data_IF_807703576868
#
_entry.id   IF_807703576868
#
_cell.length_a   1.000
_cell.length_b   1.000
_cell.length_c   1.000
_cell.angle_alpha   90.00
_cell.angle_beta   90.00
_cell.angle_gamma   90.00
#
_symmetry.space_group_name_H-M   'P 1'
#
loop_
_entity.id
_entity.type
_entity.pdbx_description
1 polymer ?
#
# COMPACT_ATOMS: atom_id res chain seq x y z
N UNK A 1 -18.20 -0.03 20.67
CA UNK A 1 -17.60 0.92 20.10
C UNK A 1 -16.58 0.07 19.63
N UNK A 2 -16.82 0.18 18.22
CA UNK A 2 -15.75 -0.11 17.35
C UNK A 2 -14.42 0.70 18.04
N UNK A 3 -13.06 0.36 17.77
CA UNK A 3 -12.54 0.99 18.12
C UNK A 3 -12.32 1.73 16.88
N UNK A 4 -12.63 2.02 15.95
CA UNK A 4 -12.03 2.40 14.66
C UNK A 4 -11.16 2.68 14.21
N UNK A 5 -10.52 1.47 14.45
CA UNK A 5 -8.92 1.16 13.98
C UNK A 5 -8.85 0.31 12.79
N UNK A 6 -9.88 -0.43 13.08
CA UNK A 6 -9.78 -1.29 11.61
C UNK A 6 -10.09 -0.51 10.74
N UNK A 7 -9.45 -0.39 9.17
CA UNK A 7 -9.80 0.43 7.97
C UNK A 7 -9.61 -0.63 6.80
N UNK A 8 -9.82 -0.16 5.77
CA UNK A 8 -9.41 -0.66 4.42
C UNK A 8 -8.87 0.38 3.16
N UNK A 9 -8.40 -0.35 2.20
CA UNK A 9 -7.68 0.90 1.31
C UNK A 9 -7.63 0.14 0.30
N UNK A 10 -8.35 0.66 -0.94
CA UNK A 10 -8.36 0.04 -2.16
C UNK A 10 -7.91 1.42 -2.98
N UNK A 11 -6.95 1.22 -4.23
CA UNK A 11 -6.36 2.17 -4.81
C UNK A 11 -6.63 1.86 -6.62
N UNK A 12 -6.52 2.61 -7.01
CA UNK A 12 -6.75 2.61 -8.84
C UNK A 12 -5.71 3.55 -9.20
N UNK A 13 -5.20 3.09 -10.40
CA UNK A 13 -4.25 3.71 -11.47
C UNK A 13 -5.10 3.43 -12.60
N UNK A 14 -4.26 4.86 -13.34
CA UNK A 14 -5.00 4.99 -15.07
C UNK A 14 -3.86 5.28 -15.31
N UNK A 15 -3.64 4.23 -16.33
CA UNK A 15 -2.16 4.00 -16.72
C UNK A 15 -2.26 3.40 -18.51
N UNK A 16 -1.49 4.67 -19.27
CA UNK A 16 -1.59 3.61 -21.16
C UNK A 16 -3.12 3.65 -21.46
N UNK A 17 -4.20 4.17 -20.40
CA UNK A 17 -5.79 4.22 -21.22
C UNK A 17 -6.49 3.43 -20.55
N UNK A 18 -5.97 2.53 -19.62
CA UNK A 18 -6.52 1.17 -18.60
C UNK A 18 -6.72 1.79 -17.54
N UNK A 19 -7.43 1.65 -16.61
CA UNK A 19 -7.43 1.39 -15.08
C UNK A 19 -7.13 0.47 -14.76
N UNK A 20 -6.62 0.32 -13.65
CA UNK A 20 -5.89 -0.60 -12.33
C UNK A 20 -6.60 -0.70 -11.33
N UNK A 21 -6.55 -1.66 -10.29
CA UNK A 21 -7.03 -1.41 -9.17
C UNK A 21 -6.42 -2.43 -8.13
N UNK A 22 -6.09 -1.68 -7.25
CA UNK A 22 -5.02 -2.86 -6.61
C UNK A 22 -5.92 -3.76 -5.46
N UNK A 23 -5.70 -4.86 -4.69
CA UNK A 23 -6.38 -5.64 -3.78
C UNK A 23 -6.86 -4.55 -3.19
N UNK A 24 -7.53 -5.12 -2.09
CA UNK A 24 -8.26 -4.13 -0.64
C UNK A 24 -7.49 -4.77 0.64
N UNK A 25 -6.81 -3.76 0.85
CA UNK A 25 -5.87 -4.19 2.21
C UNK A 25 -7.15 -3.93 3.28
N UNK A 26 -6.65 -4.69 4.50
CA UNK A 26 -7.63 -4.60 5.65
C UNK A 26 -6.53 -4.07 6.76
N UNK A 27 -6.41 -3.53 7.65
CA UNK A 27 -5.50 -3.02 8.45
C UNK A 27 -5.98 -2.12 10.04
N UNK A 28 -5.48 -2.09 10.95
CA UNK A 28 -5.77 -1.05 12.13
C UNK A 28 -4.62 -0.34 11.74
N UNK A 29 -4.95 1.33 11.85
CA UNK A 29 -4.28 2.55 11.72
C UNK A 29 -3.96 2.80 13.09
N UNK A 30 -2.55 3.05 12.90
CA UNK A 30 -1.46 3.51 14.11
C UNK A 30 -1.55 4.78 14.21
N UNK A 31 -0.85 5.35 12.81
CA UNK A 31 -0.42 6.57 12.18
C UNK A 31 -1.23 7.04 11.12
N UNK A 32 -2.20 8.27 10.75
CA UNK A 32 -2.59 8.80 10.22
C UNK A 32 -1.55 9.61 9.15
N UNK A 33 -0.27 10.33 9.97
CA UNK A 33 0.18 11.37 8.92
C UNK A 33 0.80 10.56 7.89
N UNK A 34 1.11 11.28 6.85
CA UNK A 34 1.87 10.97 5.65
C UNK A 34 1.67 9.61 5.48
N UNK A 35 0.59 9.06 5.24
CA UNK A 35 -0.56 8.22 4.09
C UNK A 35 -0.27 8.40 2.93
N UNK A 36 -0.56 9.96 2.65
CA UNK A 36 -0.70 9.99 0.89
C UNK A 36 0.49 10.39 0.98
N UNK A 37 1.56 11.01 1.73
CA UNK A 37 3.34 11.01 1.05
C UNK A 37 3.78 9.92 0.89
N UNK A 38 3.43 8.69 1.22
CA UNK A 38 3.83 7.22 1.61
C UNK A 38 3.42 6.39 0.01
N UNK A 39 2.28 6.89 -0.36
CA UNK A 39 1.34 6.47 -1.38
C UNK A 39 2.13 7.15 -2.64
N UNK A 40 2.06 8.54 -2.67
CA UNK A 40 2.93 9.18 -3.82
C UNK A 40 4.15 8.37 -3.73
N UNK A 41 5.21 8.25 -2.82
CA UNK A 41 6.49 7.68 -2.44
C UNK A 41 6.51 6.21 -3.34
N UNK A 42 5.85 5.21 -3.29
CA UNK A 42 5.26 3.50 -3.49
C UNK A 42 4.83 4.30 -4.88
N UNK A 43 4.40 4.85 -4.99
CA UNK A 43 4.07 4.89 -6.88
C UNK A 43 5.38 5.33 -7.86
N UNK A 44 6.24 6.35 -6.68
CA UNK A 44 7.35 6.70 -7.97
C UNK A 44 8.22 5.49 -7.60
N UNK A 45 8.23 5.00 -6.59
CA UNK A 45 9.36 3.89 -6.64
C UNK A 45 9.23 2.87 -7.46
N UNK A 46 7.56 2.30 -7.50
CA UNK A 46 7.22 1.19 -8.64
C UNK A 46 7.71 1.51 -10.16
N UNK A 47 7.23 2.63 -10.24
CA UNK A 47 7.07 3.09 -11.81
C UNK A 47 9.25 3.37 -12.11
N UNK A 48 9.91 3.71 -11.22
CA UNK A 48 11.40 3.65 -11.18
C UNK A 48 11.54 2.40 -11.65
N UNK A 49 10.79 0.94 -10.76
CA UNK A 49 10.98 0.00 -10.61
C UNK A 49 10.32 -0.56 -11.69
N UNK A 50 9.70 -0.24 -13.12
CA UNK A 50 9.51 -0.60 -14.07
C UNK A 50 8.28 -1.74 -13.98
N UNK A 51 7.65 -1.71 -12.58
CA UNK A 51 6.61 -2.83 -12.50
C UNK A 51 5.41 -2.66 -13.65
N UNK A 52 4.94 -4.03 -13.43
CA UNK A 52 3.79 -4.05 -14.18
C UNK A 52 2.23 -3.20 -13.63
N UNK A 53 1.48 -2.62 -14.29
CA UNK A 53 0.63 -1.76 -14.01
C UNK A 53 0.63 -1.56 -12.51
N UNK A 54 -0.59 -3.22 -12.44
CA UNK A 54 -1.58 -3.74 -11.61
C UNK A 54 -0.40 -3.70 -10.17
N UNK A 55 1.03 -4.38 -10.56
CA UNK A 55 1.71 -4.06 -9.34
C UNK A 55 2.35 -2.88 -8.73
N UNK A 56 2.17 -1.67 -9.93
CA UNK A 56 2.55 -0.31 -9.54
C UNK A 56 1.58 0.05 -8.51
N UNK A 57 0.19 -0.40 -8.68
CA UNK A 57 -1.19 0.07 -7.71
C UNK A 57 -1.26 -0.50 -6.54
N UNK A 58 -0.71 -1.59 -6.43
CA UNK A 58 -0.91 -2.44 -5.32
C UNK A 58 0.58 -2.10 -5.05
N UNK A 59 1.72 -2.15 -5.05
CA UNK A 59 2.38 -1.66 -4.40
C UNK A 59 2.39 0.06 -3.76
N UNK A 60 1.50 0.69 -4.30
CA UNK A 60 1.63 1.96 -4.02
C UNK A 60 0.52 2.18 -2.63
N UNK A 61 -0.65 1.09 -2.89
CA UNK A 61 -1.29 1.35 -1.90
C UNK A 61 -1.03 0.52 -0.78
N UNK A 62 0.14 -0.45 -0.88
CA UNK A 62 0.54 -1.27 0.11
C UNK A 62 1.53 -0.28 0.56
N UNK A 63 2.06 0.49 0.12
CA UNK A 63 3.25 1.39 0.51
C UNK A 63 2.37 2.52 2.15
N UNK A 64 1.03 2.85 1.30
CA UNK A 64 0.84 3.72 1.90
C UNK A 64 -0.12 2.80 3.66
N UNK A 65 -0.61 1.50 3.29
CA UNK A 65 -1.21 1.11 4.66
C UNK A 65 0.23 0.68 5.41
N UNK A 66 0.82 -0.13 4.58
CA UNK A 66 2.32 0.07 6.06
C UNK A 66 2.82 1.34 6.67
N UNK A 67 2.98 2.61 6.12
CA UNK A 67 2.47 3.94 6.66
C UNK A 67 1.48 3.58 7.90
N UNK A 68 0.53 3.80 7.52
CA UNK A 68 -0.36 4.03 8.46
C UNK A 68 -0.46 2.49 9.82
N UNK A 69 0.22 1.87 9.27
CA UNK A 69 0.25 0.95 10.90
C UNK A 69 1.99 0.54 11.68
N UNK A 70 2.46 1.61 11.36
CA UNK A 70 3.76 1.75 11.80
C UNK A 70 4.17 3.48 12.63
N UNK A 71 4.86 3.06 13.57
CA UNK A 71 4.82 4.41 14.09
C UNK A 71 6.20 4.76 14.32
N UNK A 72 6.07 6.21 14.10
CA UNK A 72 7.43 6.77 13.45
C UNK A 72 7.96 6.82 12.00
N UNK A 73 9.42 6.56 12.30
CA UNK A 73 9.94 7.03 10.41
C UNK A 73 9.83 6.06 9.24
N UNK A 74 8.92 6.30 8.13
CA UNK A 74 9.06 5.38 7.26
C UNK A 74 10.10 5.50 5.82
N UNK A 75 10.43 4.42 5.49
CA UNK A 75 11.69 4.26 4.45
C UNK A 75 11.51 3.14 3.68
N UNK A 76 10.97 3.80 2.52
CA UNK A 76 10.98 2.38 1.36
C UNK A 76 12.15 1.53 0.91
N UNK A 77 13.20 1.94 1.28
CA UNK A 77 14.46 0.82 1.19
C UNK A 77 14.68 0.37 2.26
N UNK A 78 14.17 0.64 3.16
CA UNK A 78 14.34 -0.50 4.51
C UNK A 78 13.38 -1.35 4.36
N UNK A 79 11.85 -0.42 4.39
CA UNK A 79 10.91 -1.02 4.67
C UNK A 79 10.05 -2.09 3.07
N UNK A 80 10.56 -2.41 1.93
CA UNK A 80 10.17 -2.54 1.26
C UNK A 80 9.96 -4.27 1.15
N UNK A 81 10.52 -4.98 2.02
CA UNK A 81 10.30 -6.14 2.00
C UNK A 81 9.17 -6.82 2.56
N UNK A 82 8.79 -5.57 3.88
CA UNK A 82 7.41 -5.64 4.51
C UNK A 82 6.28 -4.89 3.28
N UNK A 83 6.57 -4.21 2.77
CA UNK A 83 5.75 -3.82 1.64
C UNK A 83 4.91 -5.38 0.71
N UNK A 84 6.19 -5.73 -0.05
CA UNK A 84 5.73 -7.02 -0.56
C UNK A 84 5.73 -7.77 0.08
N UNK A 85 5.73 -8.29 1.11
CA UNK A 85 5.04 -9.32 2.26
C UNK A 85 4.10 -9.15 2.28
N UNK A 86 3.17 -7.79 2.11
CA UNK A 86 1.93 -7.37 2.71
C UNK A 86 1.52 -7.54 1.15
N UNK A 87 1.41 -7.58 0.04
CA UNK A 87 0.93 -7.65 -0.95
C UNK A 87 0.58 -9.29 -1.60
N UNK A 88 1.59 -9.65 -0.52
CA UNK A 88 1.26 -11.29 -0.94
C UNK A 88 0.10 -12.31 0.18
N UNK A 89 0.23 -11.18 1.06
CA UNK A 89 -0.73 -11.89 2.53
C UNK A 89 -1.76 -12.14 1.98
N UNK A 90 -2.24 -10.88 1.40
CA UNK A 90 -3.45 -10.80 1.24
C UNK A 90 -4.50 -12.04 0.67
N UNK A 91 -3.50 -12.95 0.01
CA UNK A 91 -4.16 -14.34 -0.20
C UNK A 91 -4.18 -15.38 0.98
N UNK A 92 -3.19 -15.11 1.84
CA UNK A 92 -3.28 -16.09 2.60
C UNK A 92 -4.58 -15.57 3.60
N UNK A 93 -4.84 -14.80 4.02
CA UNK A 93 -5.64 -13.82 5.50
C UNK A 93 -7.08 -14.87 4.37
N UNK A 94 -7.46 -15.28 3.10
CA UNK A 94 -8.73 -15.40 3.27
C UNK A 94 -8.92 -16.56 3.44
N UNK A 95 -8.18 -17.57 4.01
CA UNK A 95 -8.61 -19.02 4.03
C UNK A 95 -9.60 -18.61 5.37
#
# INVERSE_FOLDING_TARGET
VHTGSENSLKGYLWYDGETYESKTFRFNILDRVGGGDAFASGLIYALMEKMEPKDIVDFAVATSVIKHTIHGDFNIIDDKQSIYNLMKQEYEIKR
#
